data_IF_689612740872
#
_entry.id   IF_689612740872
#
_cell.length_a   1.000
_cell.length_b   1.000
_cell.length_c   1.000
_cell.angle_alpha   90.00
_cell.angle_beta   90.00
_cell.angle_gamma   90.00
#
_symmetry.space_group_name_H-M   'P 1'
#
loop_
_entity.id
_entity.type
_entity.pdbx_description
1 polymer ?
#
# COMPACT_ATOMS: atom_id res chain seq x y z
N UNK A 1 -0.80 0.02 -13.67
CA UNK A 1 -0.67 0.32 -11.60
C UNK A 1 1.13 -0.07 -12.31
N UNK A 2 1.84 1.06 -11.41
CA UNK A 2 3.04 0.63 -11.52
C UNK A 2 3.70 0.86 -9.62
N UNK A 3 3.89 -0.07 -8.97
CA UNK A 3 4.62 0.61 -7.94
C UNK A 3 6.10 1.11 -7.52
N UNK A 4 6.39 2.27 -7.55
CA UNK A 4 7.69 3.21 -7.54
C UNK A 4 8.34 2.94 -6.40
N UNK A 5 7.39 2.74 -5.08
CA UNK A 5 8.21 2.70 -3.76
C UNK A 5 7.43 2.36 -2.71
N UNK A 6 7.95 0.87 -1.82
CA UNK A 6 7.02 0.52 -0.44
C UNK A 6 7.85 0.86 0.43
N UNK A 7 7.52 1.27 1.84
CA UNK A 7 7.93 2.19 3.13
C UNK A 7 7.16 1.28 4.11
N UNK A 8 7.81 0.93 5.03
CA UNK A 8 7.54 0.21 6.46
C UNK A 8 7.44 1.63 7.27
N UNK A 9 6.35 2.21 7.48
CA UNK A 9 6.25 3.21 8.20
C UNK A 9 5.87 3.30 9.81
N UNK A 10 5.79 2.16 10.59
CA UNK A 10 5.42 1.83 11.67
C UNK A 10 4.99 0.58 12.10
N UNK A 11 5.42 -0.04 12.94
CA UNK A 11 5.02 -1.07 13.29
C UNK A 11 4.71 -1.14 14.84
N UNK A 12 3.59 -1.14 14.99
CA UNK A 12 2.24 -1.39 16.52
C UNK A 12 2.18 -2.87 17.09
N UNK A 13 2.84 -2.63 18.09
CA UNK A 13 1.93 -4.37 18.82
C UNK A 13 0.78 -4.22 19.89
N UNK A 14 -0.29 -5.51 19.08
CA UNK A 14 -1.26 -5.55 19.63
C UNK A 14 -1.16 -6.79 20.74
N UNK A 15 -2.25 -6.99 21.34
CA UNK A 15 -2.56 -8.30 21.99
C UNK A 15 -2.40 -9.71 21.10
N UNK A 16 -3.01 -9.81 20.42
CA UNK A 16 -2.92 -10.80 18.84
C UNK A 16 -1.76 -10.53 17.73
N UNK A 17 -0.84 -9.64 17.85
CA UNK A 17 0.06 -9.92 16.98
C UNK A 17 0.53 -8.39 16.55
N UNK A 18 1.28 -7.85 15.35
CA UNK A 18 1.81 -6.45 15.06
C UNK A 18 1.06 -6.00 13.85
N UNK A 19 0.83 -4.77 13.79
CA UNK A 19 -0.01 -3.92 13.03
C UNK A 19 0.95 -3.41 12.50
N UNK A 20 1.41 -4.02 11.16
CA UNK A 20 2.48 -2.91 10.10
C UNK A 20 1.66 -1.92 9.46
N UNK A 21 2.24 -0.55 9.24
CA UNK A 21 1.51 0.28 8.49
C UNK A 21 3.14 0.67 7.27
N UNK A 22 1.98 0.26 5.74
CA UNK A 22 3.21 0.34 4.96
C UNK A 22 2.77 1.64 4.21
N UNK A 23 3.42 2.10 3.85
CA UNK A 23 3.29 3.56 2.80
C UNK A 23 4.03 2.98 1.34
N UNK A 24 2.61 3.10 0.19
CA UNK A 24 2.85 2.44 -0.89
C UNK A 24 2.28 3.78 -2.02
N UNK A 25 3.63 3.83 -2.75
CA UNK A 25 3.56 4.97 -3.34
C UNK A 25 3.59 4.20 -4.97
N UNK A 26 2.59 4.77 -5.80
CA UNK A 26 1.96 4.07 -7.08
C UNK A 26 1.63 5.02 -8.37
N UNK A 27 1.88 4.52 -9.47
CA UNK A 27 1.01 5.35 -10.37
C UNK A 27 0.28 4.94 -11.80
N UNK A 28 -0.44 5.53 -11.66
CA UNK A 28 -1.15 4.81 -12.94
C UNK A 28 -0.80 5.56 -14.28
N UNK A 29 -0.72 5.11 -15.30
CA UNK A 29 0.33 5.34 -16.63
C UNK A 29 -1.38 6.68 -17.13
N UNK A 30 -2.55 6.52 -17.17
CA UNK A 30 -3.48 7.61 -17.59
C UNK A 30 -3.65 8.23 -16.41
N UNK A 31 -2.93 8.64 -15.15
CA UNK A 31 -3.44 9.56 -15.00
C UNK A 31 -2.52 10.41 -14.46
N UNK A 32 -0.83 10.26 -14.90
CA UNK A 32 0.24 10.53 -14.93
C UNK A 32 0.67 11.35 -13.72
N UNK A 33 0.08 10.93 -12.48
CA UNK A 33 0.39 11.29 -11.16
C UNK A 33 0.71 10.28 -10.25
N UNK A 34 1.49 10.29 -8.93
CA UNK A 34 2.01 9.73 -8.10
C UNK A 34 0.72 9.77 -6.81
N UNK A 35 0.45 8.96 -6.31
CA UNK A 35 -0.52 8.44 -5.06
C UNK A 35 0.61 7.41 -4.24
N UNK A 36 0.11 7.84 -2.97
CA UNK A 36 0.97 7.57 -1.82
C UNK A 36 -0.52 6.84 -0.82
N UNK A 37 -0.45 5.62 -0.64
CA UNK A 37 -1.89 5.20 0.43
C UNK A 37 -1.05 4.50 1.38
N UNK A 38 -1.62 4.40 2.26
CA UNK A 38 -0.90 3.85 3.56
C UNK A 38 -1.71 2.56 3.76
N UNK A 39 -1.19 1.48 4.10
CA UNK A 39 -1.84 -0.19 4.15
C UNK A 39 -1.09 -0.76 5.48
N UNK A 40 -2.10 -1.33 6.09
CA UNK A 40 -2.38 -2.03 7.18
C UNK A 40 -1.82 -3.40 6.74
N UNK A 41 -1.00 -4.04 7.14
CA UNK A 41 -0.70 -5.84 7.34
C UNK A 41 -0.35 -6.20 9.05
N UNK A 42 -1.22 -7.24 8.95
CA UNK A 42 -1.49 -7.68 10.16
C UNK A 42 -0.91 -9.05 10.14
N UNK A 43 0.21 -9.16 10.95
CA UNK A 43 1.09 -10.30 11.30
C UNK A 43 1.33 -10.66 12.24
N UNK A 44 1.08 -11.94 12.81
CA UNK A 44 1.83 -12.60 14.34
C UNK A 44 2.82 -12.26 14.34
N UNK A 45 4.06 -11.98 13.76
CA UNK A 45 5.18 -11.85 14.07
C UNK A 45 5.73 -10.59 13.55
N UNK A 46 6.30 -9.79 14.02
CA UNK A 46 7.19 -8.77 13.85
C UNK A 46 7.73 -9.02 12.51
N UNK A 47 7.93 -8.33 11.21
CA UNK A 47 8.37 -8.24 10.09
C UNK A 47 9.16 -6.99 10.12
N UNK A 48 10.75 -6.69 9.98
CA UNK A 48 11.49 -5.94 9.61
C UNK A 48 12.30 -5.82 8.13
N UNK A 49 12.16 -7.16 7.53
CA UNK A 49 12.47 -7.24 6.19
C UNK A 49 12.03 -6.89 5.23
N UNK A 50 12.57 -5.63 4.27
CA UNK A 50 12.06 -4.59 3.42
C UNK A 50 11.76 -6.11 2.39
N UNK A 51 12.22 -6.84 1.98
CA UNK A 51 12.36 -7.83 0.84
C UNK A 51 10.75 -8.34 0.69
N UNK A 52 10.60 -8.88 2.29
CA UNK A 52 9.53 -9.74 2.65
C UNK A 52 8.00 -8.46 3.05
N UNK A 53 8.27 -7.49 2.98
CA UNK A 53 7.30 -6.17 3.44
C UNK A 53 6.91 -5.65 2.01
N UNK A 54 7.84 -5.86 0.92
CA UNK A 54 7.50 -5.92 -0.48
C UNK A 54 6.67 -6.54 -1.08
N UNK A 55 7.21 -7.93 -0.81
CA UNK A 55 6.34 -9.82 -1.21
C UNK A 55 4.68 -9.10 -0.79
N UNK A 56 5.04 -9.35 0.90
CA UNK A 56 3.46 -9.20 1.52
C UNK A 56 2.55 -8.06 0.59
N UNK A 57 3.24 -7.19 0.55
CA UNK A 57 2.24 -5.91 -0.70
C UNK A 57 1.88 -6.28 -1.68
N UNK A 58 2.62 -6.64 -2.04
CA UNK A 58 2.61 -7.13 -3.90
C UNK A 58 1.67 -8.29 -4.33
N UNK A 59 1.69 -8.88 -3.04
CA UNK A 59 0.79 -10.65 -3.40
C UNK A 59 -0.71 -10.18 -2.22
N UNK A 60 -0.85 -9.92 -1.02
CA UNK A 60 -1.60 -9.56 -0.22
C UNK A 60 -2.57 -8.52 -0.25
N UNK A 61 -2.16 -7.36 -0.50
CA UNK A 61 -2.26 -6.06 -0.85
C UNK A 61 -2.36 -5.57 -2.01
N UNK A 62 -2.25 -6.23 -3.46
CA UNK A 62 -2.35 -5.74 -4.41
C UNK A 62 -3.78 -5.03 -4.79
N UNK A 63 -4.37 -6.37 -4.47
CA UNK A 63 -6.49 -5.62 -4.40
C UNK A 63 -6.20 -4.13 -4.09
N UNK A 64 -5.93 -4.20 -2.87
CA UNK A 64 -6.14 -2.98 -2.22
C UNK A 64 -5.86 -1.78 -2.64
N UNK A 65 -4.68 -2.16 -3.70
CA UNK A 65 -3.90 -0.92 -4.19
C UNK A 65 -4.59 -0.64 -5.62
N UNK A 66 -4.94 -1.79 -6.26
CA UNK A 66 -6.43 -1.69 -7.72
C UNK A 66 -7.41 -0.90 -7.06
N UNK A 67 -8.59 -1.16 -6.27
CA UNK A 67 -9.31 -0.58 -5.39
C UNK A 67 -8.82 1.33 -5.15
N UNK A 68 -7.72 1.28 -4.56
CA UNK A 68 -7.40 2.87 -4.54
C UNK A 68 -6.96 3.37 -6.07
N UNK A 69 -6.31 2.46 -6.69
CA UNK A 69 -6.03 3.62 -8.04
C UNK A 69 -7.49 3.94 -9.13
N UNK A 70 -8.34 2.84 -8.64
CA UNK A 70 -9.81 3.13 -9.60
C UNK A 70 -10.58 4.33 -8.69
N UNK A 71 -10.33 4.35 -7.37
CA UNK A 71 -10.72 5.38 -6.36
C UNK A 71 -10.24 6.88 -6.51
N UNK A 72 -9.19 7.18 -7.15
CA UNK A 72 -8.58 8.02 -7.52
C UNK A 72 -8.96 8.70 -8.56
N UNK A 73 -9.24 7.32 -10.03
CA UNK A 73 -9.44 8.09 -11.09
C UNK A 73 -10.37 8.43 -11.37
N UNK A 74 -11.76 8.07 -10.53
CA UNK A 74 -13.01 8.05 -10.21
C UNK A 74 -13.13 9.91 -10.24
N UNK A 75 -12.50 10.30 -8.49
CA UNK A 75 -12.14 11.22 -7.99
C UNK A 75 -11.60 12.23 -9.46
N UNK A 76 -10.29 12.09 -9.67
CA UNK A 76 -10.35 13.15 -10.84
C UNK A 76 -10.98 13.16 -11.99
N UNK A 77 -11.52 12.37 -12.49
CA UNK A 77 -12.76 11.91 -13.77
C UNK A 77 -13.58 12.87 -13.07
N UNK A 78 -14.36 13.02 -11.97
CA UNK A 78 -15.66 13.98 -11.32
C UNK A 78 -14.52 15.43 -11.45
N UNK A 79 -13.61 15.84 -11.33
CA UNK A 79 -13.08 16.82 -10.85
C UNK A 79 -12.37 17.36 -12.21
N UNK A 80 -12.79 17.27 -12.86
CA UNK A 80 -12.19 17.51 -14.51
C UNK A 80 -13.33 18.12 -15.10
#
# INVERSE_FOLDING_TARGET
MEILNIELARIDKTDLGFEHWVDVTYTVPILKNKYTVRLLLFMECKIEDQEVIEYLVSTWKYRDLVLHSVRMYEMEREAS
#
